data_IF_468173298894
#
_entry.id   IF_468173298894
#
_cell.length_a   1.000
_cell.length_b   1.000
_cell.length_c   1.000
_cell.angle_alpha   90.00
_cell.angle_beta   90.00
_cell.angle_gamma   90.00
#
_symmetry.space_group_name_H-M   'P 1'
#
loop_
_entity.id
_entity.type
_entity.pdbx_description
1 polymer ?
#
# COMPACT_ATOMS: atom_id res chain seq x y z
N UNK A 1 53.90 -3.25 -30.83
CA UNK A 1 52.11 -4.06 -31.01
C UNK A 1 51.71 -3.46 -29.77
N UNK A 2 50.48 -2.74 -29.83
CA UNK A 2 49.87 -2.68 -28.81
C UNK A 2 49.02 -3.21 -28.36
N UNK A 3 49.16 -3.15 -26.73
CA UNK A 3 48.15 -4.40 -26.34
C UNK A 3 47.23 -3.57 -26.66
N UNK A 4 45.58 -4.55 -27.52
CA UNK A 4 44.37 -3.78 -27.03
C UNK A 4 43.94 -4.16 -25.37
N UNK A 5 44.36 -3.51 -24.66
CA UNK A 5 43.87 -3.27 -23.61
C UNK A 5 42.20 -2.79 -23.93
N UNK A 6 41.21 -4.04 -23.31
CA UNK A 6 39.84 -4.45 -23.17
C UNK A 6 39.21 -3.11 -22.46
N UNK A 7 38.74 -2.43 -22.65
CA UNK A 7 38.17 -1.17 -21.04
C UNK A 7 36.83 -2.16 -20.93
N UNK A 8 36.44 -1.59 -19.54
CA UNK A 8 35.14 -1.67 -19.26
C UNK A 8 33.88 -1.37 -20.06
N UNK A 9 33.96 -0.53 -20.78
CA UNK A 9 33.19 0.08 -21.79
C UNK A 9 32.61 -0.28 -23.17
N UNK A 10 34.03 -1.21 -23.59
CA UNK A 10 34.28 -2.15 -24.63
C UNK A 10 33.24 -3.37 -24.87
N UNK A 11 32.79 -3.29 -22.98
CA UNK A 11 31.64 -4.79 -23.27
C UNK A 11 30.51 -4.36 -23.34
N UNK A 12 29.48 -5.45 -24.12
CA UNK A 12 28.45 -5.34 -24.62
C UNK A 12 27.45 -4.52 -23.76
N UNK A 13 26.97 -3.19 -23.57
CA UNK A 13 26.23 -2.44 -22.62
C UNK A 13 24.84 -3.34 -22.39
N UNK A 14 23.64 -3.45 -23.31
CA UNK A 14 22.83 -4.15 -23.56
C UNK A 14 22.93 -5.50 -22.78
N UNK A 15 23.34 -5.99 -23.86
CA UNK A 15 23.62 -7.70 -23.60
C UNK A 15 24.07 -8.56 -21.92
N UNK A 16 25.10 -7.46 -21.57
CA UNK A 16 26.13 -8.15 -20.52
C UNK A 16 26.20 -7.13 -19.61
N UNK A 17 26.28 -5.60 -19.73
CA UNK A 17 26.19 -5.32 -18.45
C UNK A 17 25.09 -4.76 -17.76
N UNK A 18 23.89 -4.34 -18.44
CA UNK A 18 22.73 -4.02 -17.86
C UNK A 18 21.86 -5.03 -17.59
N UNK A 19 21.91 -6.39 -18.13
CA UNK A 19 21.57 -7.24 -17.87
C UNK A 19 22.30 -8.66 -16.82
N UNK A 20 23.62 -8.21 -16.28
CA UNK A 20 23.79 -9.21 -15.86
C UNK A 20 24.95 -8.47 -14.32
N UNK A 21 25.49 -7.09 -14.57
CA UNK A 21 26.15 -6.36 -13.66
C UNK A 21 25.27 -5.47 -13.23
N UNK A 22 24.56 -4.03 -13.59
CA UNK A 22 23.81 -3.04 -13.37
C UNK A 22 22.53 -3.59 -12.61
N UNK A 23 21.77 -4.68 -12.62
CA UNK A 23 21.14 -5.56 -11.59
C UNK A 23 21.09 -5.74 -10.27
N UNK A 24 22.59 -5.67 -10.36
CA UNK A 24 23.22 -5.83 -8.67
C UNK A 24 23.59 -4.76 -8.53
N UNK A 25 23.43 -3.47 -8.50
CA UNK A 25 24.26 -2.38 -8.18
C UNK A 25 23.15 -1.48 -7.48
N UNK A 26 23.56 -1.04 -6.02
CA UNK A 26 22.41 -0.06 -5.70
C UNK A 26 22.77 0.83 -6.78
N UNK A 27 21.10 2.12 -6.52
CA UNK A 27 21.07 3.63 -7.13
C UNK A 27 22.60 3.85 -6.50
N UNK A 28 22.91 4.06 -5.50
CA UNK A 28 23.73 4.88 -5.01
C UNK A 28 25.32 4.48 -5.76
N UNK A 29 25.42 3.24 -5.81
CA UNK A 29 26.65 2.58 -6.39
C UNK A 29 26.55 3.07 -8.18
N UNK A 30 25.20 3.26 -8.67
CA UNK A 30 25.09 3.63 -9.99
C UNK A 30 25.44 5.26 -10.03
N UNK A 31 25.14 5.59 -9.20
CA UNK A 31 25.59 7.50 -9.03
C UNK A 31 27.24 7.45 -8.89
N UNK A 32 27.59 7.04 -7.67
CA UNK A 32 29.47 7.16 -7.81
C UNK A 32 29.82 6.60 -9.24
N UNK A 33 29.43 5.54 -9.50
CA UNK A 33 29.74 5.17 -11.40
C UNK A 33 29.74 6.12 -11.86
N UNK A 34 28.54 6.99 -11.99
CA UNK A 34 28.50 8.00 -13.14
C UNK A 34 29.45 9.07 -12.51
N UNK A 35 29.91 9.43 -11.72
CA UNK A 35 30.99 10.35 -11.18
C UNK A 35 32.33 9.93 -12.21
N UNK A 36 32.97 8.80 -12.30
CA UNK A 36 34.11 8.56 -12.60
C UNK A 36 34.52 8.87 -13.85
N UNK A 37 33.75 9.29 -15.04
CA UNK A 37 33.82 9.52 -16.06
C UNK A 37 32.50 9.86 -17.00
N UNK A 38 32.80 10.52 -18.22
CA UNK A 38 32.47 11.27 -19.28
C UNK A 38 31.60 9.46 -19.96
N UNK A 39 32.32 8.63 -20.23
CA UNK A 39 32.22 7.23 -20.08
C UNK A 39 30.98 6.51 -19.02
N UNK A 40 31.35 6.59 -18.39
CA UNK A 40 30.41 6.30 -17.25
C UNK A 40 29.46 6.93 -17.08
N UNK A 41 28.86 8.30 -17.00
CA UNK A 41 27.71 8.76 -16.96
C UNK A 41 26.73 8.67 -18.23
N UNK A 42 27.17 8.44 -19.28
CA UNK A 42 27.05 8.15 -20.21
C UNK A 42 26.37 6.50 -20.07
N UNK A 43 26.86 5.59 -19.65
CA UNK A 43 26.62 4.41 -19.77
C UNK A 43 25.78 4.31 -18.66
N UNK A 44 25.68 5.13 -17.45
CA UNK A 44 24.49 5.00 -16.15
C UNK A 44 23.11 5.23 -16.62
N UNK A 45 23.13 6.97 -17.40
CA UNK A 45 21.94 7.48 -18.13
C UNK A 45 21.47 6.40 -18.55
N UNK A 46 22.56 5.77 -19.79
CA UNK A 46 21.59 4.94 -20.57
C UNK A 46 20.58 3.27 -19.77
N UNK A 47 21.46 3.22 -18.59
CA UNK A 47 21.03 2.04 -18.10
C UNK A 47 19.49 2.93 -17.18
N UNK A 48 19.79 4.00 -17.29
CA UNK A 48 18.44 4.57 -16.23
C UNK A 48 16.95 4.63 -17.42
N UNK A 49 17.42 4.75 -18.69
CA UNK A 49 16.38 4.76 -19.47
C UNK A 49 15.81 3.13 -19.59
N UNK A 50 16.60 2.38 -19.55
CA UNK A 50 16.23 0.76 -19.73
C UNK A 50 15.70 -0.16 -18.48
N UNK A 51 15.90 0.47 -17.42
CA UNK A 51 15.54 0.41 -15.63
C UNK A 51 13.85 0.41 -15.76
N UNK A 52 13.44 -1.23 -14.72
CA UNK A 52 12.39 -1.15 -14.77
C UNK A 52 11.81 -0.68 -13.30
N UNK A 53 12.45 -0.55 -12.17
CA UNK A 53 12.50 -0.44 -11.29
C UNK A 53 13.13 0.51 -10.39
N UNK A 54 12.62 1.21 -9.93
CA UNK A 54 12.79 2.40 -9.24
C UNK A 54 12.65 2.35 -7.50
N UNK A 55 13.44 2.41 -6.73
CA UNK A 55 12.92 1.87 -5.20
C UNK A 55 14.47 2.90 -4.66
N UNK A 56 13.76 3.77 -3.75
CA UNK A 56 14.71 4.67 -2.83
C UNK A 56 13.61 5.20 -1.49
N UNK A 57 12.72 3.70 -0.88
CA UNK A 57 12.26 4.07 0.15
C UNK A 57 13.10 4.21 1.39
N UNK A 58 14.35 3.10 1.38
CA UNK A 58 15.54 3.23 2.30
C UNK A 58 16.26 4.33 2.52
N UNK A 59 16.25 5.11 1.26
CA UNK A 59 17.58 5.75 1.13
C UNK A 59 17.33 6.78 1.45
N UNK A 60 17.75 7.04 2.85
CA UNK A 60 17.99 8.71 3.38
C UNK A 60 19.06 9.50 3.23
N UNK A 61 19.98 9.17 2.06
CA UNK A 61 20.53 9.88 1.61
C UNK A 61 20.43 10.49 0.27
N UNK A 62 19.14 10.47 -0.35
CA UNK A 62 18.97 10.38 -1.63
C UNK A 62 18.43 12.06 -1.71
N UNK A 63 19.02 12.97 -2.67
CA UNK A 63 18.55 14.40 -2.87
C UNK A 63 17.56 14.84 -3.71
N UNK A 64 17.05 15.87 -3.90
CA UNK A 64 16.16 16.13 -5.05
C UNK A 64 17.13 16.24 -6.21
N UNK A 65 18.44 16.86 -5.96
CA UNK A 65 19.00 17.18 -7.51
C UNK A 65 19.53 15.73 -8.13
N UNK A 66 19.80 14.72 -7.02
CA UNK A 66 19.93 13.25 -7.70
C UNK A 66 18.73 13.05 -8.33
N UNK A 67 17.50 13.19 -7.68
CA UNK A 67 16.21 12.26 -8.15
C UNK A 67 15.57 13.23 -9.72
N UNK A 68 16.17 14.43 -9.87
CA UNK A 68 15.57 15.19 -11.18
C UNK A 68 16.65 14.22 -12.60
N UNK A 69 17.83 14.00 -11.83
CA UNK A 69 18.92 12.99 -13.20
C UNK A 69 17.94 11.50 -13.62
N UNK A 70 17.69 10.78 -12.51
CA UNK A 70 16.67 9.70 -12.48
C UNK A 70 15.34 10.18 -13.43
N UNK A 71 14.75 11.34 -12.55
CA UNK A 71 13.27 11.51 -13.30
C UNK A 71 13.14 11.60 -14.51
N UNK A 72 14.49 12.22 -15.34
CA UNK A 72 14.61 12.75 -16.58
C UNK A 72 15.02 11.47 -17.13
N UNK A 73 15.78 10.87 -16.95
CA UNK A 73 16.19 9.75 -17.58
C UNK A 73 15.72 8.34 -17.82
N UNK A 74 14.96 8.17 -16.87
CA UNK A 74 14.00 6.72 -16.79
C UNK A 74 13.14 7.00 -17.70
N UNK A 75 12.69 6.09 -18.55
CA UNK A 75 11.78 6.03 -19.52
C UNK A 75 11.07 4.56 -19.51
N UNK A 76 11.23 3.98 -18.84
CA UNK A 76 10.73 2.39 -18.86
C UNK A 76 10.46 1.43 -17.48
N UNK A 77 10.11 2.59 -16.83
CA UNK A 77 10.20 1.82 -15.29
C UNK A 77 8.74 1.47 -14.68
N UNK A 78 8.90 0.36 -14.51
CA UNK A 78 7.07 -0.42 -14.28
C UNK A 78 6.86 -0.01 -12.88
N UNK A 79 7.97 0.05 -11.73
CA UNK A 79 7.75 -0.23 -10.87
C UNK A 79 8.46 1.01 -9.70
N UNK A 80 7.53 1.83 -9.07
CA UNK A 80 8.21 2.95 -8.18
C UNK A 80 7.69 2.81 -7.31
N UNK A 81 8.57 2.87 -6.30
CA UNK A 81 8.81 2.57 -4.52
C UNK A 81 9.26 3.60 -4.02
N UNK A 82 8.44 4.99 -3.88
CA UNK A 82 9.43 6.14 -2.77
C UNK A 82 8.61 6.26 -1.78
N UNK A 83 8.22 5.67 -1.42
CA UNK A 83 7.72 5.65 0.16
C UNK A 83 8.51 6.10 1.31
N UNK A 84 8.14 6.82 2.29
CA UNK A 84 8.56 7.53 2.86
C UNK A 84 9.85 8.43 2.36
N UNK A 85 9.99 8.96 1.27
CA UNK A 85 10.93 10.20 0.85
C UNK A 85 10.41 11.71 1.08
N UNK A 86 10.19 12.15 2.23
CA UNK A 86 9.83 13.54 2.78
C UNK A 86 10.28 14.44 1.73
N UNK A 87 10.87 14.44 0.91
CA UNK A 87 11.86 15.87 0.13
C UNK A 87 10.85 15.68 -1.09
N UNK A 88 9.91 15.21 -1.86
CA UNK A 88 9.47 14.83 -2.69
C UNK A 88 8.34 15.82 -2.97
N UNK A 89 8.87 16.87 -4.07
CA UNK A 89 7.41 17.80 -4.15
C UNK A 89 6.95 17.21 -5.70
N UNK A 90 5.87 17.81 -5.82
CA UNK A 90 4.70 17.47 -7.36
C UNK A 90 5.94 17.45 -8.58
N UNK A 91 6.81 18.89 -9.08
CA UNK A 91 7.81 19.00 -9.95
C UNK A 91 8.80 18.15 -9.96
N UNK A 92 9.23 17.83 -8.89
CA UNK A 92 10.03 16.02 -8.82
C UNK A 92 9.48 15.15 -9.48
N UNK A 93 8.53 14.60 -8.90
CA UNK A 93 7.36 13.67 -9.86
C UNK A 93 7.36 13.84 -11.07
N UNK A 94 6.89 15.01 -11.65
CA UNK A 94 6.29 14.94 -12.89
C UNK A 94 7.31 14.45 -13.87
N UNK A 95 8.08 15.06 -14.27
CA UNK A 95 9.18 13.97 -15.23
C UNK A 95 8.98 12.83 -15.32
N UNK A 96 8.99 12.13 -14.26
CA UNK A 96 9.05 10.55 -13.69
C UNK A 96 7.96 9.72 -13.81
N UNK A 97 6.69 10.61 -14.10
CA UNK A 97 5.42 9.95 -14.15
C UNK A 97 5.01 10.15 -15.76
N UNK A 98 5.12 11.27 -16.27
CA UNK A 98 4.85 11.50 -17.83
C UNK A 98 6.03 10.63 -18.95
N UNK A 99 7.31 10.70 -18.46
CA UNK A 99 7.91 9.32 -19.04
C UNK A 99 7.65 7.65 -18.79
N UNK A 100 6.50 7.94 -18.15
CA UNK A 100 6.56 5.77 -17.80
C UNK A 100 4.99 6.08 -17.84
N UNK A 101 4.96 5.79 -18.54
CA UNK A 101 3.07 5.14 -19.04
C UNK A 101 2.61 3.93 -18.68
N UNK A 102 3.69 2.52 -18.73
CA UNK A 102 3.55 0.97 -18.55
C UNK A 102 3.49 1.17 -16.80
N UNK A 103 3.90 2.26 -16.14
CA UNK A 103 3.77 1.99 -14.98
C UNK A 103 2.45 0.57 -14.20
N UNK A 104 3.22 -0.29 -13.49
CA UNK A 104 2.34 -1.26 -12.82
C UNK A 104 2.05 -0.75 -11.58
N UNK A 105 3.17 -0.65 -10.92
CA UNK A 105 3.49 -0.42 -9.23
C UNK A 105 4.03 1.28 -8.83
N UNK A 106 2.83 1.57 -7.97
CA UNK A 106 3.16 3.16 -7.48
C UNK A 106 3.38 2.63 -6.03
N UNK A 107 4.10 3.03 -5.27
CA UNK A 107 4.00 3.63 -3.76
C UNK A 107 4.67 5.10 -3.40
N UNK A 108 3.52 5.89 -3.30
CA UNK A 108 4.27 7.54 -2.53
C UNK A 108 3.75 6.90 -0.83
N UNK A 109 3.52 5.80 -0.09
CA UNK A 109 3.52 5.29 1.57
C UNK A 109 3.87 6.24 2.22
N UNK A 110 3.24 7.69 3.02
CA UNK A 110 4.36 8.57 3.92
C UNK A 110 4.86 9.55 3.17
N UNK A 111 4.37 9.47 2.05
CA UNK A 111 5.25 10.91 1.48
C UNK A 111 3.97 12.00 1.70
N UNK A 112 4.34 13.08 2.83
CA UNK A 112 3.38 13.63 3.57
C UNK A 112 3.28 15.12 3.68
N UNK A 113 4.63 15.57 3.54
CA UNK A 113 5.71 16.61 3.99
C UNK A 113 5.15 17.80 3.16
N UNK A 114 5.46 17.77 1.65
CA UNK A 114 5.39 18.34 0.30
C UNK A 114 4.39 18.23 -0.48
N UNK A 115 3.81 16.81 -0.65
CA UNK A 115 3.04 16.63 -1.85
C UNK A 115 1.67 17.11 -1.82
N UNK A 116 1.10 17.47 -3.12
CA UNK A 116 -0.04 17.78 -3.00
C UNK A 116 -0.76 16.61 -3.77
N UNK A 117 -2.38 16.44 -3.79
CA UNK A 117 -2.58 15.87 -4.95
C UNK A 117 -2.77 15.84 -6.71
N UNK A 118 -2.08 16.78 -7.28
CA UNK A 118 -1.82 17.53 -8.74
C UNK A 118 -0.98 16.29 -9.05
N UNK A 119 0.04 15.87 -7.64
CA UNK A 119 1.19 15.08 -8.46
C UNK A 119 0.85 13.71 -9.01
N UNK A 120 -0.32 13.35 -8.79
CA UNK A 120 -1.12 11.87 -9.67
C UNK A 120 -1.92 12.33 -10.67
N UNK A 121 -1.85 13.55 -11.02
CA UNK A 121 -2.49 13.99 -12.36
C UNK A 121 -1.93 13.13 -13.33
N UNK A 122 -0.62 13.48 -14.06
CA UNK A 122 0.10 12.66 -14.92
C UNK A 122 -0.62 10.93 -14.59
N UNK A 123 -0.42 10.41 -13.57
CA UNK A 123 -1.01 9.15 -13.19
C UNK A 123 -2.07 8.57 -14.09
N UNK A 124 -3.08 9.58 -13.36
CA UNK A 124 -4.52 9.16 -13.64
C UNK A 124 -4.70 9.24 -15.55
N UNK A 125 -3.93 10.25 -16.02
CA UNK A 125 -4.36 10.35 -17.15
C UNK A 125 -3.62 9.36 -18.30
N UNK A 126 -2.09 8.94 -17.75
CA UNK A 126 -1.42 8.79 -18.54
C UNK A 126 -1.27 6.94 -17.94
N UNK A 127 -0.90 6.25 -17.06
CA UNK A 127 -0.46 4.96 -16.82
C UNK A 127 -1.41 4.20 -16.47
N UNK A 128 -2.68 3.82 -17.38
CA UNK A 128 -3.41 2.73 -18.09
C UNK A 128 -3.13 1.47 -17.93
N UNK A 129 -2.25 0.80 -17.00
CA UNK A 129 -1.68 -0.51 -16.64
C UNK A 129 -1.33 -0.14 -15.12
N UNK A 130 -1.66 0.30 -13.93
CA UNK A 130 -1.70 0.02 -13.21
C UNK A 130 -2.18 -0.55 -12.00
N UNK A 131 -1.68 -1.30 -11.50
CA UNK A 131 -2.07 -2.35 -10.34
C UNK A 131 -2.05 -2.43 -9.56
N UNK A 132 -0.66 -1.83 -8.77
CA UNK A 132 -0.78 -1.81 -7.36
C UNK A 132 -0.97 -0.10 -6.96
N UNK A 133 -1.17 0.49 -6.11
CA UNK A 133 -1.43 2.14 -5.57
C UNK A 133 -1.53 2.01 -3.90
N UNK A 134 -0.55 2.47 -3.57
CA UNK A 134 -0.13 2.41 -2.23
C UNK A 134 0.04 3.65 -1.70
N UNK A 135 -0.88 4.42 -1.25
CA UNK A 135 -0.82 5.56 -0.87
C UNK A 135 -1.42 5.88 0.75
N UNK A 136 -0.42 5.19 1.37
CA UNK A 136 -0.93 4.69 3.32
C UNK A 136 -0.05 6.33 3.41
N UNK A 137 -1.11 6.85 4.49
CA UNK A 137 -0.59 7.85 5.21
C UNK A 137 0.12 9.25 4.38
N UNK A 138 -0.76 9.16 2.98
CA UNK A 138 -0.83 10.19 2.34
C UNK A 138 -1.93 11.43 2.52
N UNK A 139 -1.78 12.45 3.64
CA UNK A 139 -2.97 12.95 3.76
C UNK A 139 -3.23 14.21 2.75
N UNK A 140 -2.41 14.28 1.77
CA UNK A 140 -2.62 15.17 0.52
C UNK A 140 -3.98 14.98 -0.35
N UNK A 141 -3.93 13.52 -0.31
CA UNK A 141 -4.96 12.79 -1.16
C UNK A 141 -6.51 13.47 -0.69
N UNK A 142 -7.20 13.89 -1.89
CA UNK A 142 -8.47 14.52 -1.70
C UNK A 142 -9.54 13.33 -2.61
N UNK A 143 -10.97 13.74 -2.05
CA UNK A 143 -11.92 13.17 -2.60
C UNK A 143 -11.71 13.52 -4.04
N UNK A 144 -11.99 14.09 -4.59
CA UNK A 144 -11.76 14.68 -6.16
C UNK A 144 -10.91 13.67 -7.16
N UNK A 145 -9.52 13.58 -6.02
CA UNK A 145 -8.17 12.98 -7.31
C UNK A 145 -8.45 11.42 -7.02
N UNK A 146 -9.75 10.91 -5.80
CA UNK A 146 -9.85 9.61 -5.87
C UNK A 146 -10.87 9.58 -7.33
N UNK A 147 -11.64 10.29 -7.02
CA UNK A 147 -12.94 10.10 -8.16
C UNK A 147 -12.36 10.20 -9.63
N UNK A 148 -11.59 11.31 -9.80
CA UNK A 148 -11.16 10.97 -11.30
C UNK A 148 -9.98 9.98 -11.12
N UNK A 149 -9.25 9.72 -10.44
CA UNK A 149 -8.76 8.37 -10.77
C UNK A 149 -9.57 7.22 -10.95
N UNK A 150 -10.81 6.71 -10.33
CA UNK A 150 -11.71 6.04 -10.60
C UNK A 150 -12.72 5.96 -12.03
N UNK A 151 -12.22 7.26 -12.87
CA UNK A 151 -12.79 7.54 -14.24
C UNK A 151 -11.67 6.83 -15.03
N UNK A 152 -10.08 6.58 -15.08
CA UNK A 152 -9.32 5.98 -15.36
C UNK A 152 -8.83 4.74 -15.27
N UNK A 153 -9.16 4.20 -13.85
CA UNK A 153 -8.53 3.32 -13.59
C UNK A 153 -9.41 2.11 -13.32
N UNK A 154 -9.41 0.92 -13.84
CA UNK A 154 -10.40 0.04 -13.93
C UNK A 154 -9.77 -1.82 -13.52
N UNK A 155 -8.07 -1.35 -13.31
CA UNK A 155 -7.39 -2.85 -13.64
C UNK A 155 -6.62 -2.89 -12.18
N UNK A 156 -7.18 -2.03 -10.87
CA UNK A 156 -6.31 -2.00 -9.53
C UNK A 156 -6.63 -3.23 -9.27
N UNK A 157 -5.49 -4.26 -8.42
CA UNK A 157 -5.37 -5.26 -8.17
C UNK A 157 -5.38 -5.56 -6.26
N UNK A 158 -4.36 -3.83 -5.97
CA UNK A 158 -4.29 -3.66 -5.09
C UNK A 158 -4.32 -2.30 -4.25
N UNK A 159 -4.90 -2.06 -3.49
CA UNK A 159 -4.84 -0.67 -3.03
C UNK A 159 -4.84 -0.61 -1.62
N UNK A 160 -3.94 0.24 -1.22
CA UNK A 160 -3.50 0.76 0.12
C UNK A 160 -3.60 2.41 0.48
N UNK A 161 -4.63 2.37 1.03
CA UNK A 161 -5.09 4.04 1.67
C UNK A 161 -5.19 3.86 3.29
N UNK A 162 -4.92 3.40 4.06
CA UNK A 162 -4.04 3.56 5.11
C UNK A 162 -4.33 4.79 5.91
N UNK A 163 -4.86 5.09 7.05
CA UNK A 163 -4.54 6.39 7.02
C UNK A 163 -4.76 7.72 6.20
N UNK A 164 -5.00 7.37 5.03
CA UNK A 164 -6.31 8.55 4.53
C UNK A 164 -7.60 8.95 4.84
N UNK A 165 -7.56 10.06 6.04
CA UNK A 165 -8.04 10.10 6.92
C UNK A 165 -9.51 11.66 6.01
N UNK A 166 -9.04 12.07 5.19
CA UNK A 166 -9.47 12.70 4.31
C UNK A 166 -10.99 12.08 3.50
N UNK A 167 -10.39 10.60 2.75
CA UNK A 167 -11.53 9.84 2.21
C UNK A 167 -12.75 9.44 3.44
N UNK A 168 -13.99 8.96 2.36
CA UNK A 168 -15.28 8.75 2.65
C UNK A 168 -15.54 7.72 2.10
N UNK A 169 -17.33 7.52 2.18
CA UNK A 169 -18.04 6.37 1.94
C UNK A 169 -17.95 6.41 0.51
N UNK A 170 -18.09 7.42 -0.16
CA UNK A 170 -18.54 8.10 -1.72
C UNK A 170 -17.42 7.83 -2.25
N UNK A 171 -16.13 8.33 -2.20
CA UNK A 171 -14.96 7.88 -2.96
C UNK A 171 -14.56 6.69 -2.91
N UNK A 172 -14.88 6.39 -2.07
CA UNK A 172 -13.55 4.58 -1.42
C UNK A 172 -15.07 3.70 -2.39
N UNK A 173 -16.28 4.08 -2.26
CA UNK A 173 -17.10 3.00 -3.00
C UNK A 173 -17.15 3.19 -4.62
N UNK A 174 -16.74 4.26 -4.83
CA UNK A 174 -16.22 4.47 -6.68
C UNK A 174 -15.25 3.82 -6.84
N UNK A 175 -14.65 4.01 -6.24
CA UNK A 175 -13.31 2.77 -6.00
C UNK A 175 -13.41 1.04 -6.35
N UNK A 176 -14.42 1.17 -5.36
CA UNK A 176 -14.75 -0.64 -5.09
C UNK A 176 -15.67 -0.69 -6.66
N UNK A 177 -16.49 -0.03 -6.87
CA UNK A 177 -17.24 -0.03 -7.78
C UNK A 177 -16.31 -0.50 -9.47
N UNK A 178 -15.48 0.71 -9.60
CA UNK A 178 -14.73 0.79 -10.84
C UNK A 178 -13.72 -0.49 -10.82
N UNK A 179 -12.80 -0.73 -9.66
CA UNK A 179 -11.97 -1.96 -10.00
C UNK A 179 -12.35 -3.09 -9.20
N UNK A 180 -12.99 -4.39 -10.38
CA UNK A 180 -14.04 -5.37 -10.39
C UNK A 180 -12.29 -6.34 -9.49
N UNK A 181 -11.37 -6.37 -10.63
CA UNK A 181 -10.12 -7.45 -10.02
C UNK A 181 -9.53 -7.30 -8.58
N UNK A 182 -9.46 -6.11 -7.79
CA UNK A 182 -9.26 -6.04 -6.61
C UNK A 182 -8.73 -7.18 -5.95
N UNK A 183 -7.98 -7.65 -5.36
CA UNK A 183 -7.47 -9.07 -4.09
C UNK A 183 -6.84 -8.42 -2.79
N UNK A 184 -6.63 -7.16 -2.74
CA UNK A 184 -6.13 -6.95 -1.64
C UNK A 184 -6.46 -5.00 -1.66
N UNK A 185 -7.11 -5.11 -0.26
CA UNK A 185 -7.65 -3.55 -0.16
C UNK A 185 -7.13 -3.11 1.82
N UNK A 186 -6.53 -1.96 1.74
CA UNK A 186 -5.93 -1.55 2.87
C UNK A 186 -6.51 -0.47 3.42
N UNK A 187 -8.13 -0.46 3.94
CA UNK A 187 -8.66 1.08 4.49
C UNK A 187 -8.33 1.34 5.84
N UNK A 188 -7.62 0.70 6.55
CA UNK A 188 -7.37 0.54 8.28
C UNK A 188 -6.83 2.39 8.18
N UNK A 189 -7.87 2.43 9.67
CA UNK A 189 -7.74 4.26 10.06
C UNK A 189 -8.36 5.06 9.49
N UNK A 190 -9.02 4.78 8.22
CA UNK A 190 -10.28 5.99 7.74
C UNK A 190 -11.51 6.24 8.48
N UNK A 191 -11.85 6.90 9.20
CA UNK A 191 -12.41 7.06 10.48
C UNK A 191 -13.47 6.99 9.67
N UNK A 192 -13.82 7.75 8.74
CA UNK A 192 -15.18 8.15 8.16
C UNK A 192 -15.82 7.37 7.70
N UNK A 193 -15.26 5.97 7.11
CA UNK A 193 -16.03 4.94 6.70
C UNK A 193 -16.96 4.09 7.54
N UNK A 194 -18.22 3.66 6.80
CA UNK A 194 -18.97 3.25 7.79
C UNK A 194 -19.78 1.84 6.81
N UNK A 195 -20.97 0.84 7.51
CA UNK A 195 -20.97 -0.24 6.55
C UNK A 195 -21.52 -0.10 5.04
N UNK A 196 -21.42 1.39 4.82
CA UNK A 196 -21.97 1.50 2.87
C UNK A 196 -20.69 0.84 2.40
N UNK A 197 -19.18 1.32 2.66
CA UNK A 197 -18.39 1.21 1.90
C UNK A 197 -18.08 -0.61 2.08
N UNK A 198 -18.24 -0.87 3.09
CA UNK A 198 -18.54 -2.60 3.24
C UNK A 198 -19.39 -3.63 2.40
N UNK A 199 -20.53 -3.13 2.02
CA UNK A 199 -21.44 -3.40 1.65
C UNK A 199 -21.49 -3.55 0.03
N UNK A 200 -20.51 -2.15 -0.17
CA UNK A 200 -20.56 -1.84 -1.91
C UNK A 200 -18.78 -3.20 -1.78
N UNK A 201 -18.45 -3.28 -1.46
CA UNK A 201 -17.39 -3.82 -1.24
C UNK A 201 -17.91 -5.13 -1.30
N UNK A 202 -18.48 -5.84 -0.66
CA UNK A 202 -19.41 -7.14 -0.58
C UNK A 202 -20.19 -7.73 -2.20
N UNK A 203 -20.72 -6.40 -2.80
CA UNK A 203 -21.60 -6.54 -3.83
C UNK A 203 -20.39 -6.57 -5.06
N UNK A 204 -19.41 -5.69 -5.23
CA UNK A 204 -18.34 -5.43 -6.37
C UNK A 204 -17.25 -5.68 -6.68
N UNK A 205 -16.53 -6.79 -5.20
CA UNK A 205 -15.34 -7.10 -5.33
C UNK A 205 -15.24 -8.13 -4.58
N UNK A 206 -15.46 -9.17 -5.93
CA UNK A 206 -15.43 -10.77 -6.12
C UNK A 206 -14.52 -11.36 -6.24
N UNK A 207 -13.38 -10.51 -6.27
CA UNK A 207 -11.46 -11.38 -6.33
C UNK A 207 -11.26 -10.90 -4.95
N UNK A 208 -11.87 -10.19 -3.85
CA UNK A 208 -11.09 -10.39 -2.51
C UNK A 208 -10.40 -11.20 -2.17
N UNK A 209 -9.19 -11.11 -2.02
CA UNK A 209 -8.44 -12.10 -1.24
C UNK A 209 -8.21 -10.82 0.32
N UNK A 210 -7.89 -10.14 0.80
CA UNK A 210 -7.46 -9.72 1.39
C UNK A 210 -8.04 -8.44 2.18
N UNK A 211 -8.84 -8.30 3.24
CA UNK A 211 -9.54 -6.89 3.27
C UNK A 211 -8.85 -6.57 4.91
N UNK A 212 -8.09 -5.33 4.93
CA UNK A 212 -8.12 -4.64 6.43
C UNK A 212 -8.40 -3.20 6.71
N UNK A 213 -9.61 -3.16 7.36
CA UNK A 213 -10.35 -2.25 7.79
C UNK A 213 -10.20 -1.63 9.62
N UNK A 214 -8.77 -2.34 9.76
CA UNK A 214 -8.46 -1.93 11.53
C UNK A 214 -8.70 -0.84 11.71
N UNK A 215 -9.68 0.12 12.95
CA UNK A 215 -9.68 0.92 13.46
C UNK A 215 -10.67 1.56 12.44
N UNK A 216 -11.30 1.38 11.39
CA UNK A 216 -13.29 2.04 11.03
C UNK A 216 -14.05 1.51 12.15
N UNK A 217 -13.65 2.54 12.84
CA UNK A 217 -14.73 2.37 14.12
C UNK A 217 -16.46 2.55 14.07
N UNK A 218 -16.42 2.79 12.77
CA UNK A 218 -17.99 3.21 12.64
C UNK A 218 -18.42 1.78 11.72
N UNK A 219 -17.78 0.90 11.62
CA UNK A 219 -18.28 -0.49 11.08
C UNK A 219 -18.77 -0.78 12.14
N UNK A 220 -20.25 -2.05 11.16
CA UNK A 220 -20.74 -3.13 12.51
C UNK A 220 -21.16 -3.92 12.20
N UNK A 221 -21.23 -4.82 12.38
CA UNK A 221 -21.82 -6.34 12.06
C UNK A 221 -22.53 -6.43 10.70
N UNK A 222 -23.17 -5.19 10.36
CA UNK A 222 -23.95 -5.00 9.29
C UNK A 222 -23.11 -4.86 8.06
N UNK A 223 -22.10 -4.26 8.08
CA UNK A 223 -20.96 -4.55 7.05
C UNK A 223 -20.22 -6.00 6.44
N UNK A 224 -19.63 -6.02 8.04
CA UNK A 224 -19.03 -7.74 8.23
C UNK A 224 -20.55 -8.69 7.47
N UNK A 225 -21.26 -8.99 7.51
CA UNK A 225 -21.85 -9.41 7.17
C UNK A 225 -22.40 -9.78 5.57
N UNK A 226 -22.07 -8.20 4.90
CA UNK A 226 -22.16 -8.57 3.47
C UNK A 226 -20.54 -8.80 2.91
N UNK A 227 -19.77 -8.46 3.78
CA UNK A 227 -18.22 -9.18 3.51
C UNK A 227 -18.32 -10.51 3.00
N UNK A 228 -19.01 -10.71 4.08
CA UNK A 228 -18.84 -12.81 4.58
C UNK A 228 -19.59 -13.06 3.76
N UNK A 229 -21.19 -12.79 2.72
CA UNK A 229 -21.80 -13.04 1.69
C UNK A 229 -21.27 -13.10 0.60
N UNK A 230 -20.46 -11.57 0.22
CA UNK A 230 -20.42 -11.27 -0.89
C UNK A 230 -18.68 -11.62 -1.79
N UNK A 231 -17.80 -11.90 -0.44
CA UNK A 231 -16.08 -12.07 -1.15
C UNK A 231 -16.16 -13.54 -0.54
N UNK A 232 -16.22 -13.92 -1.41
CA UNK A 232 -16.22 -15.87 -1.40
C UNK A 232 -15.00 -16.07 -1.77
N UNK A 233 -13.73 -14.78 -1.70
CA UNK A 233 -12.46 -15.74 -1.82
C UNK A 233 -11.49 -15.23 -1.05
N UNK A 234 -12.28 -14.41 -0.05
CA UNK A 234 -11.97 -14.03 1.06
C UNK A 234 -10.64 -14.84 1.94
N UNK A 235 -9.35 -14.83 2.33
CA UNK A 235 -8.39 -15.27 3.08
C UNK A 235 -8.03 -14.51 4.11
N UNK A 236 -7.68 -13.49 4.00
CA UNK A 236 -7.71 -12.42 5.85
C UNK A 236 -8.69 -10.75 5.94
N UNK A 237 -9.05 -10.88 7.08
CA UNK A 237 -10.04 -9.91 7.60
C UNK A 237 -9.29 -9.24 8.58
N UNK A 238 -8.54 -7.91 8.66
CA UNK A 238 -8.31 -7.22 9.51
C UNK A 238 -9.27 -6.45 10.27
N UNK A 239 -9.67 -6.40 11.58
CA UNK A 239 -10.86 -5.76 12.08
C UNK A 239 -10.92 -5.34 13.53
N UNK A 240 -9.45 -5.32 13.85
CA UNK A 240 -8.97 -5.06 15.34
C UNK A 240 -9.47 -3.94 15.42
N UNK A 241 -9.70 -2.77 16.81
CA UNK A 241 -10.51 -1.50 16.84
C UNK A 241 -11.58 -1.30 15.91
N UNK A 242 -12.18 -2.24 15.87
CA UNK A 242 -14.08 -1.62 15.18
C UNK A 242 -14.59 -2.37 16.41
N UNK A 243 -14.87 -1.41 16.94
CA UNK A 243 -16.26 -1.42 18.07
C UNK A 243 -17.00 -2.07 18.20
N UNK A 244 -18.16 -1.89 17.14
CA UNK A 244 -19.59 -2.30 16.83
C UNK A 244 -19.30 -3.63 15.86
N UNK A 245 -18.24 -4.27 15.74
CA UNK A 245 -18.17 -5.77 15.47
C UNK A 245 -18.48 -6.74 16.56
N UNK A 246 -19.06 -7.61 16.33
CA UNK A 246 -19.06 -8.61 17.24
C UNK A 246 -18.96 -10.67 17.12
N UNK A 247 -18.89 -11.18 17.47
CA UNK A 247 -19.05 -12.53 17.15
C UNK A 247 -20.21 -12.84 16.40
N UNK A 248 -21.16 -11.94 16.71
CA UNK A 248 -22.84 -12.69 15.65
C UNK A 248 -22.23 -12.44 14.12
N UNK A 249 -21.57 -11.55 14.13
CA UNK A 249 -21.24 -11.38 12.32
C UNK A 249 -20.09 -12.05 11.91
N UNK A 250 -18.85 -12.17 12.78
CA UNK A 250 -17.87 -13.07 12.94
C UNK A 250 -18.12 -14.17 12.56
N UNK A 251 -18.92 -14.68 13.60
CA UNK A 251 -19.14 -16.27 13.30
C UNK A 251 -19.38 -16.69 11.99
N UNK A 252 -20.23 -16.10 11.00
CA UNK A 252 -20.27 -16.17 9.88
C UNK A 252 -19.68 -17.02 9.05
N UNK A 253 -18.19 -15.98 9.34
CA UNK A 253 -16.97 -16.07 8.55
C UNK A 253 -15.84 -16.39 9.03
N UNK A 254 -16.14 -17.01 10.12
CA UNK A 254 -15.11 -18.06 11.30
C UNK A 254 -14.91 -18.83 10.46
N UNK A 255 -13.90 -19.51 10.30
CA UNK A 255 -13.36 -20.67 9.93
C UNK A 255 -13.32 -20.77 8.36
N UNK A 256 -13.63 -19.94 7.64
CA UNK A 256 -13.10 -19.40 5.95
C UNK A 256 -12.05 -18.56 5.67
N UNK A 257 -11.79 -17.68 6.95
CA UNK A 257 -11.22 -16.65 6.47
C UNK A 257 -10.09 -16.72 8.37
N UNK A 258 -8.30 -16.00 7.83
CA UNK A 258 -8.45 -15.52 8.76
C UNK A 258 -8.68 -14.48 9.73
N UNK A 259 -8.72 -14.15 10.78
CA UNK A 259 -9.40 -13.12 11.85
C UNK A 259 -8.60 -12.49 12.70
N UNK A 260 -8.14 -11.50 12.62
CA UNK A 260 -7.40 -10.81 13.39
C UNK A 260 -7.32 -11.09 15.13
N UNK A 261 -9.10 -11.17 15.38
CA UNK A 261 -9.45 -10.84 16.44
C UNK A 261 -9.78 -12.38 17.36
N UNK A 262 -9.38 -12.82 18.45
CA UNK A 262 -10.05 -13.82 18.77
C UNK A 262 -11.12 -14.05 19.31
N UNK A 263 -11.70 -15.16 19.36
CA UNK A 263 -12.93 -15.62 19.50
C UNK A 263 -13.12 -14.88 21.29
N UNK A 264 -14.06 -13.79 21.06
CA UNK A 264 -14.90 -13.70 22.88
C UNK A 264 -15.51 -15.45 22.96
N UNK A 265 -14.56 -16.03 23.54
CA UNK A 265 -15.25 -17.11 24.83
C UNK A 265 -15.53 -16.16 25.97
N UNK A 266 -16.99 -16.19 25.92
CA UNK A 266 -17.29 -15.17 27.26
C UNK A 266 -16.15 -15.71 28.27
N UNK A 267 -15.06 -14.77 28.81
CA UNK A 267 -14.73 -14.71 29.70
C UNK A 267 -15.51 -14.49 31.33
N UNK A 268 -16.91 -13.91 30.87
CA UNK A 268 -17.80 -13.43 31.75
C UNK A 268 -17.91 -14.90 32.36
N UNK A 269 -17.56 -16.33 32.21
CA UNK A 269 -17.60 -17.24 33.23
C UNK A 269 -16.67 -17.79 34.25
N UNK A 270 -15.57 -16.90 33.76
CA UNK A 270 -14.35 -17.69 35.00
C UNK A 270 -14.56 -16.24 35.62
N UNK A 271 -14.60 -15.13 35.51
CA UNK A 271 -14.62 -14.23 36.20
C UNK A 271 -15.84 -14.64 37.49
N UNK A 272 -17.24 -15.14 36.91
CA UNK A 272 -18.27 -15.01 37.86
C UNK A 272 -18.12 -16.28 38.94
N UNK A 273 -17.22 -17.46 38.50
CA UNK A 273 -17.02 -18.29 39.67
C UNK A 273 -16.09 -18.09 40.65
N UNK A 274 -15.04 -16.86 39.94
CA UNK A 274 -13.86 -16.84 41.04
C UNK A 274 -14.44 -15.51 42.06
N UNK A 275 -15.19 -14.80 41.85
CA UNK A 275 -15.99 -13.91 42.83
C UNK A 275 -16.93 -14.00 43.79
N UNK A 276 -17.56 -15.65 43.78
CA UNK A 276 -18.44 -15.74 44.83
C UNK A 276 -17.95 -15.83 46.38
N UNK A 277 -18.13 -15.05 47.03
CA UNK A 277 -17.84 -15.01 48.58
C UNK A 277 -18.31 -16.27 49.35
N UNK A 278 -16.74 -16.92 49.89
CA UNK A 278 -17.29 -18.20 51.01
C UNK A 278 -18.27 -18.30 51.96
N UNK A 279 -19.19 -19.15 51.74
CA UNK A 279 -19.92 -18.86 53.00
C UNK A 279 -19.14 -19.15 54.22
N UNK A 280 -20.05 -18.35 55.04
CA UNK A 280 -19.51 -18.16 56.48
C UNK A 280 -19.40 -19.37 57.19
N UNK A 281 -18.36 -19.34 57.81
CA UNK A 281 -18.04 -20.87 58.91
C UNK A 281 -18.74 -20.69 60.13
N UNK A 282 -19.06 -22.25 60.77
CA UNK A 282 -20.23 -21.85 61.98
C UNK A 282 -19.49 -21.14 63.31
N UNK A 283 -19.75 -20.08 63.74
CA UNK A 283 -19.41 -19.93 65.06
C UNK A 283 -19.17 -20.77 66.22
N UNK A 284 -18.15 -21.24 66.50
CA UNK A 284 -17.86 -22.27 67.39
C UNK A 284 -17.70 -21.18 68.99
N UNK A 285 -19.09 -21.35 69.58
CA UNK A 285 -19.25 -20.86 71.08
C UNK A 285 -18.25 -21.99 71.80
N UNK A 286 -17.75 -20.74 72.43
CA UNK A 286 -16.52 -21.17 73.77
C UNK A 286 -17.81 -20.76 74.89
N UNK A 287 -17.73 -22.38 75.30
CA UNK A 287 -18.44 -22.55 76.70
C UNK A 287 -17.02 -22.02 77.77
N UNK A 288 -16.98 -20.62 78.56
CA UNK A 288 -17.08 -20.70 79.70
C UNK A 288 -18.34 -20.02 80.82
#
# INVERSE_FOLDING_TARGET
MAQNEISLFDISWVDVLFQSVFPYLSLKDCYNFRCVSTSAQELVENYFFVMKNVNLSSCSSFNATSFKVLAVNCHNVRHINLSHCKWLTDDLLHPLFLNNYHMTYLNLSGCSETLTSMCLQPVIVLCKELKYLKLANCFWLTEGCMEALTLHHHNIEEVDLMFCWRLNDSCISNLMRSCCRLQLVNLSFIYALTDITLIVIGECCKLLEHLNIKGCWRVTDRGISAIATGCRFLKTLFIKECKFVTEHSLGIIRGQVYIDMPRQIAIDFIVFIVQRPSPPLPIMEYIE
#
